data_IF_114631259694
#
_entry.id   IF_114631259694
#
_cell.length_a   1.000
_cell.length_b   1.000
_cell.length_c   1.000
_cell.angle_alpha   90.00
_cell.angle_beta   90.00
_cell.angle_gamma   90.00
#
_symmetry.space_group_name_H-M   'P 1'
#
loop_
_entity.id
_entity.type
_entity.pdbx_description
1 polymer ?
#
# COMPACT_ATOMS: atom_id res chain seq x y z
N UNK A 1 9.03 39.93 -22.61
CA UNK A 1 8.21 39.12 -22.07
C UNK A 1 6.57 40.07 -21.85
N UNK A 2 5.82 40.64 -22.39
CA UNK A 2 4.41 41.09 -22.14
C UNK A 2 3.51 40.87 -21.08
N UNK A 3 3.45 41.12 -20.10
CA UNK A 3 2.85 40.88 -18.75
C UNK A 3 1.41 40.90 -19.23
N UNK A 4 0.78 39.53 -19.10
CA UNK A 4 -0.81 39.92 -19.10
C UNK A 4 -1.55 40.14 -17.98
N UNK A 5 -2.37 41.79 -18.69
CA UNK A 5 -3.08 42.50 -17.53
C UNK A 5 -3.99 41.88 -17.18
N UNK A 6 -4.50 41.64 -15.46
CA UNK A 6 -5.45 41.16 -15.18
C UNK A 6 -6.44 42.00 -14.92
N UNK A 7 -7.76 41.48 -15.13
CA UNK A 7 -9.20 42.20 -15.11
C UNK A 7 -9.51 42.03 -14.01
N UNK A 8 -9.58 40.91 -13.00
CA UNK A 8 -10.13 40.25 -11.75
C UNK A 8 -10.32 41.66 -11.29
N UNK A 9 -11.59 42.16 -10.22
CA UNK A 9 -11.64 42.98 -8.98
C UNK A 9 -12.23 42.07 -8.37
N UNK A 10 -11.37 42.24 -7.21
CA UNK A 10 -11.47 41.68 -6.20
C UNK A 10 -12.33 42.12 -5.05
N UNK A 11 -12.84 42.96 -5.31
CA UNK A 11 -14.34 43.72 -4.35
C UNK A 11 -16.04 43.79 -5.30
N UNK A 12 -15.36 43.19 -6.37
CA UNK A 12 -16.48 42.11 -7.12
C UNK A 12 -17.06 41.23 -6.07
N UNK A 13 -18.64 41.59 -6.50
CA UNK A 13 -19.62 40.58 -5.42
C UNK A 13 -19.41 39.17 -5.87
N UNK A 14 -19.47 38.82 -7.27
CA UNK A 14 -19.23 38.09 -8.13
C UNK A 14 -17.75 36.87 -7.36
N UNK A 15 -16.85 38.23 -8.03
CA UNK A 15 -15.57 37.35 -7.01
C UNK A 15 -15.44 37.16 -5.79
N UNK A 16 -16.06 37.95 -4.49
CA UNK A 16 -16.27 37.29 -3.32
C UNK A 16 -17.14 36.19 -2.86
N UNK A 17 -18.00 35.78 -3.51
CA UNK A 17 -19.11 34.90 -3.50
C UNK A 17 -18.21 33.65 -3.98
N UNK A 18 -17.61 33.78 -5.16
CA UNK A 18 -16.63 32.66 -5.62
C UNK A 18 -15.34 32.35 -4.96
N UNK A 19 -14.80 33.22 -4.29
CA UNK A 19 -13.90 32.80 -3.43
C UNK A 19 -14.05 32.43 -1.87
N UNK A 20 -15.07 32.69 -1.51
CA UNK A 20 -15.99 31.78 -0.62
C UNK A 20 -16.27 30.49 -0.50
N UNK A 21 -17.36 30.41 -2.15
CA UNK A 21 -17.24 28.83 -2.56
C UNK A 21 -16.30 28.01 -2.47
N UNK A 22 -15.43 28.55 -3.35
CA UNK A 22 -14.05 27.76 -3.34
C UNK A 22 -13.03 27.38 -2.19
N UNK A 23 -12.76 28.46 -1.19
CA UNK A 23 -12.57 28.28 0.45
C UNK A 23 -13.61 26.98 0.89
N UNK A 24 -14.30 27.03 0.90
CA UNK A 24 -15.44 25.98 1.47
C UNK A 24 -15.40 24.61 0.76
N UNK A 25 -14.88 24.67 -0.26
CA UNK A 25 -14.81 23.17 -1.08
C UNK A 25 -12.97 22.72 -0.52
N UNK A 26 -12.17 23.58 -0.76
CA UNK A 26 -11.22 23.44 -0.15
C UNK A 26 -10.87 22.62 1.42
N UNK A 27 -11.75 23.47 2.22
CA UNK A 27 -11.73 23.09 3.69
C UNK A 27 -12.06 21.82 3.28
N UNK A 28 -13.30 21.36 3.45
CA UNK A 28 -14.00 19.91 2.96
C UNK A 28 -12.86 19.15 1.96
N UNK A 29 -11.88 19.43 1.12
CA UNK A 29 -10.89 18.57 0.77
C UNK A 29 -10.20 18.23 1.83
N UNK A 30 -9.92 19.45 2.69
CA UNK A 30 -8.86 18.95 3.60
C UNK A 30 -8.95 18.38 4.28
N UNK A 31 -10.62 18.21 5.09
CA UNK A 31 -11.05 17.30 5.99
C UNK A 31 -11.24 16.04 5.80
N UNK A 32 -11.60 15.42 4.35
CA UNK A 32 -11.45 14.33 4.12
C UNK A 32 -10.21 13.71 3.56
N UNK A 33 -9.82 14.65 3.10
CA UNK A 33 -7.64 14.39 3.54
C UNK A 33 -7.19 13.66 4.76
N UNK A 34 -7.61 14.31 5.74
CA UNK A 34 -7.24 14.15 6.80
C UNK A 34 -7.72 12.78 7.33
N UNK A 35 -9.28 12.95 7.18
CA UNK A 35 -9.49 11.45 7.47
C UNK A 35 -9.06 9.99 6.82
N UNK A 36 -8.73 10.35 5.33
CA UNK A 36 -7.89 9.37 4.58
C UNK A 36 -6.48 9.14 5.43
N UNK A 37 -5.93 10.20 6.01
CA UNK A 37 -4.35 9.79 6.32
C UNK A 37 -4.77 9.18 7.50
N UNK A 38 -4.98 9.39 8.52
CA UNK A 38 -5.99 8.87 9.91
C UNK A 38 -6.11 7.31 9.98
N UNK A 39 -6.14 6.83 8.71
CA UNK A 39 -5.90 5.42 8.22
C UNK A 39 -7.24 4.55 9.10
N UNK A 40 -6.93 3.83 9.77
CA UNK A 40 -7.52 2.98 10.86
C UNK A 40 -8.20 3.91 11.94
N UNK A 41 -7.60 4.83 12.80
CA UNK A 41 -7.93 5.39 13.54
C UNK A 41 -7.44 5.31 14.53
N UNK A 42 -7.39 5.73 16.13
CA UNK A 42 -6.02 6.05 17.10
C UNK A 42 -6.51 4.55 17.68
N UNK A 43 -7.13 3.76 18.10
CA UNK A 43 -6.76 2.42 18.57
C UNK A 43 -6.17 1.85 17.66
N UNK A 44 -6.29 1.57 16.04
CA UNK A 44 -5.76 0.50 15.43
C UNK A 44 -4.47 1.14 15.11
N UNK A 45 -4.23 2.73 15.18
CA UNK A 45 -2.62 3.37 15.25
C UNK A 45 -2.00 2.51 16.91
N UNK A 46 -2.40 2.86 17.83
CA UNK A 46 -1.98 2.36 18.98
C UNK A 46 -1.25 0.95 19.23
N UNK A 47 -2.38 0.08 18.31
CA UNK A 47 -2.31 -1.34 18.54
C UNK A 47 -1.11 -1.52 17.92
N UNK A 48 -1.01 -1.06 16.44
CA UNK A 48 0.23 -0.69 15.49
C UNK A 48 1.56 -0.58 16.08
N UNK A 49 1.37 0.39 16.73
CA UNK A 49 2.49 1.38 16.89
C UNK A 49 3.34 0.36 18.54
N UNK A 50 2.68 -0.23 19.18
CA UNK A 50 2.71 -0.72 20.35
C UNK A 50 3.58 -2.11 19.88
N UNK A 51 3.56 -2.56 18.90
CA UNK A 51 4.23 -3.66 17.81
C UNK A 51 5.27 -3.48 17.54
N UNK A 52 5.97 -2.30 17.55
CA UNK A 52 7.09 -1.50 17.23
C UNK A 52 7.07 -1.43 15.55
N UNK A 53 5.88 -1.03 15.21
CA UNK A 53 5.88 -0.49 13.97
C UNK A 53 5.73 0.69 13.27
N UNK A 54 6.13 1.55 12.24
CA UNK A 54 5.62 2.36 12.01
C UNK A 54 4.44 2.06 10.71
N UNK A 55 3.71 3.39 10.67
CA UNK A 55 2.72 3.64 9.86
C UNK A 55 3.37 3.68 7.93
N UNK A 56 2.21 3.40 7.61
CA UNK A 56 2.92 3.47 6.03
C UNK A 56 3.17 4.59 5.44
N UNK A 57 2.87 5.54 5.88
CA UNK A 57 3.38 7.37 5.43
C UNK A 57 5.10 7.49 6.22
N UNK A 58 4.88 6.96 7.17
CA UNK A 58 6.27 6.92 8.04
C UNK A 58 7.08 6.18 7.66
N UNK A 59 6.78 4.68 7.00
CA UNK A 59 7.71 3.90 6.48
C UNK A 59 8.45 4.70 5.10
N UNK A 60 7.75 5.28 4.25
CA UNK A 60 7.78 5.90 3.05
C UNK A 60 8.92 7.19 2.96
N UNK A 61 8.77 7.56 4.48
CA UNK A 61 9.03 9.27 4.57
C UNK A 61 10.54 8.85 4.77
N UNK A 62 10.78 7.60 5.79
CA UNK A 62 12.50 7.11 6.14
C UNK A 62 12.93 6.34 5.29
N UNK A 63 12.13 6.21 3.90
CA UNK A 63 13.11 5.47 2.80
C UNK A 63 13.35 6.57 1.27
N UNK A 64 12.49 7.46 1.63
CA UNK A 64 12.63 8.74 0.31
C UNK A 64 13.48 9.65 0.76
N UNK A 65 14.28 10.04 -0.11
CA UNK A 65 15.94 10.84 -0.20
C UNK A 65 15.38 12.13 0.75
N UNK A 66 16.03 12.32 1.47
CA UNK A 66 16.04 13.71 2.55
C UNK A 66 15.22 15.20 1.82
N UNK A 67 14.51 15.43 2.66
CA UNK A 67 13.98 16.92 1.59
C UNK A 67 13.12 16.92 0.01
N UNK A 68 13.46 15.43 -0.27
CA UNK A 68 12.44 15.16 -1.13
C UNK A 68 11.07 14.96 -1.37
N UNK A 69 10.11 15.16 -2.09
CA UNK A 69 8.26 15.32 -1.89
C UNK A 69 7.90 13.93 -2.90
N UNK A 70 7.34 13.47 -1.67
CA UNK A 70 6.36 12.47 -1.63
C UNK A 70 4.88 12.94 -2.45
N UNK A 71 4.98 12.09 -3.79
CA UNK A 71 3.03 12.49 -4.27
C UNK A 71 2.15 11.25 -4.25
N UNK A 72 2.02 11.86 -3.62
CA UNK A 72 0.79 10.91 -3.05
C UNK A 72 -0.40 10.36 -4.43
N UNK A 73 -0.50 9.29 -4.64
CA UNK A 73 -1.50 8.93 -5.90
C UNK A 73 -2.95 8.35 -4.76
N UNK A 74 -4.21 9.25 -5.38
CA UNK A 74 -5.42 8.35 -4.86
C UNK A 74 -5.88 8.35 -3.24
N UNK A 75 -5.55 9.08 -2.77
CA UNK A 75 -5.12 9.27 -1.15
C UNK A 75 -6.83 9.14 -0.83
N UNK A 76 -7.94 9.63 -1.95
CA UNK A 76 -9.24 9.48 -1.46
C UNK A 76 -10.26 8.38 -1.99
N UNK A 77 -8.95 7.81 -2.48
CA UNK A 77 -10.11 6.08 -2.58
C UNK A 77 -10.42 5.49 -1.66
N UNK A 78 -11.75 4.63 -2.06
CA UNK A 78 -12.80 4.08 -1.01
C UNK A 78 -13.46 5.16 -0.43
N UNK A 79 -13.23 6.66 -0.77
CA UNK A 79 -14.17 7.38 0.35
C UNK A 79 -15.74 7.63 -0.04
N UNK A 80 -16.46 6.82 0.96
CA UNK A 80 -18.16 6.64 1.09
C UNK A 80 -18.32 5.23 1.08
N UNK A 81 -17.14 4.71 0.58
CA UNK A 81 -17.29 2.99 0.38
C UNK A 81 -17.04 2.32 1.64
N UNK A 82 -17.96 0.96 1.59
CA UNK A 82 -17.64 -0.15 2.74
C UNK A 82 -17.91 0.55 4.29
N UNK A 83 -18.49 1.54 3.79
CA UNK A 83 -19.17 2.15 5.22
C UNK A 83 -17.53 3.16 6.35
N UNK A 84 -17.14 3.93 5.03
CA UNK A 84 -16.20 3.86 5.70
C UNK A 84 -14.73 3.72 6.55
N UNK A 85 -14.70 2.09 6.23
CA UNK A 85 -13.73 1.45 6.81
C UNK A 85 -12.61 1.27 5.99
N UNK A 86 -12.51 1.65 4.73
CA UNK A 86 -11.44 1.23 3.74
C UNK A 86 -10.80 2.78 3.40
N UNK A 87 -10.35 3.53 4.84
CA UNK A 87 -9.85 4.83 3.86
C UNK A 87 -8.35 4.88 3.10
N UNK A 88 -8.41 5.96 1.62
CA UNK A 88 -7.58 5.40 0.87
C UNK A 88 -7.47 4.33 0.16
N UNK A 89 -8.02 3.03 0.38
CA UNK A 89 -8.60 1.72 -0.25
C UNK A 89 -7.48 0.86 0.52
N UNK A 90 -7.31 1.46 2.58
CA UNK A 90 -6.13 0.20 2.95
C UNK A 90 -4.63 0.44 2.61
N UNK A 91 -4.16 0.76 1.25
CA UNK A 91 -2.79 1.20 0.66
C UNK A 91 -2.73 2.75 0.66
N UNK A 92 -1.10 2.99 0.68
CA UNK A 92 -0.75 4.32 0.65
C UNK A 92 0.01 3.96 -0.98
N UNK A 93 -0.01 4.65 -1.90
CA UNK A 93 0.68 4.54 -3.19
C UNK A 93 1.13 5.57 -4.06
N UNK A 94 1.72 5.74 -4.52
CA UNK A 94 2.63 7.53 -4.31
C UNK A 94 3.96 7.04 -5.48
N UNK A 95 4.53 7.85 -5.29
CA UNK A 95 5.94 8.14 -6.51
C UNK A 95 7.29 9.25 -5.49
N UNK A 96 8.10 8.60 -5.31
CA UNK A 96 9.51 9.13 -4.33
C UNK A 96 10.38 8.79 -4.72
N UNK A 97 11.48 9.87 -4.64
CA UNK A 97 13.14 9.43 -4.56
C UNK A 97 13.59 8.60 -4.00
N UNK A 98 14.28 7.76 -4.15
CA UNK A 98 15.43 6.95 -3.28
C UNK A 98 16.32 6.33 -4.36
N UNK A 99 17.65 7.06 -3.54
CA UNK A 99 18.84 7.81 -4.18
C UNK A 99 18.69 8.07 -5.54
N UNK A 100 18.18 9.27 -5.83
CA UNK A 100 18.54 10.00 -6.78
C UNK A 100 17.46 9.28 -8.07
N UNK A 101 16.71 8.40 -7.62
CA UNK A 101 15.48 7.77 -8.51
C UNK A 101 14.59 7.62 -8.34
N UNK A 102 13.19 8.25 -9.18
CA UNK A 102 12.19 8.17 -9.03
C UNK A 102 11.43 6.90 -9.08
N UNK A 103 11.07 6.12 -7.77
CA UNK A 103 10.53 5.33 -7.73
C UNK A 103 8.65 4.84 -7.38
N UNK A 104 8.05 4.26 -7.37
CA UNK A 104 6.92 3.75 -7.01
C UNK A 104 6.56 3.03 -5.96
N UNK A 105 5.75 3.52 -4.63
CA UNK A 105 5.53 2.65 -3.70
C UNK A 105 4.34 2.14 -3.70
N UNK A 106 3.86 1.16 -2.84
CA UNK A 106 2.95 0.56 -2.65
C UNK A 106 2.95 0.27 -1.42
N UNK A 107 2.63 0.55 -0.21
CA UNK A 107 2.39 0.54 1.19
C UNK A 107 1.00 -0.01 1.83
N UNK A 108 1.04 -0.97 2.17
CA UNK A 108 0.01 -1.73 2.82
C UNK A 108 -0.42 -0.71 4.11
N UNK A 109 -1.61 -0.87 4.42
CA UNK A 109 -2.02 -0.01 5.92
C UNK A 109 -2.80 -0.81 6.62
N UNK A 110 -1.85 -1.47 7.21
CA UNK A 110 -2.45 -2.46 8.39
C UNK A 110 -2.87 -2.34 9.76
N UNK A 111 -3.30 -0.79 9.86
CA UNK A 111 -4.30 -0.37 10.90
C UNK A 111 -6.06 -0.45 9.97
N UNK A 112 -6.03 -0.77 8.54
CA UNK A 112 -6.99 -0.96 7.87
C UNK A 112 -7.18 -2.63 7.92
N UNK A 113 -8.22 -2.72 8.54
CA UNK A 113 -8.32 -4.21 8.73
C UNK A 113 -7.52 -5.55 8.14
N UNK A 114 -6.09 -5.41 9.20
CA UNK A 114 -5.21 -5.87 9.14
C UNK A 114 -4.37 -5.91 7.62
N UNK A 115 -4.62 -4.44 7.03
CA UNK A 115 -3.44 -4.57 5.31
C UNK A 115 -4.59 -5.86 4.59
N UNK A 116 -5.84 -5.76 4.69
CA UNK A 116 -6.66 -6.79 3.91
C UNK A 116 -7.05 -6.13 2.45
N UNK A 117 -6.86 -6.27 1.27
CA UNK A 117 -7.55 -6.21 -0.05
C UNK A 117 -8.98 -6.44 -0.48
N UNK A 118 -9.42 -4.88 -0.31
CA UNK A 118 -10.88 -5.07 -1.00
C UNK A 118 -11.02 -4.85 -2.00
N UNK A 119 -11.63 -5.30 -2.91
CA UNK A 119 -12.28 -4.99 -4.20
C UNK A 119 -11.62 -3.70 -5.12
N UNK A 120 -11.70 -2.25 -4.17
CA UNK A 120 -10.96 -0.95 -4.38
C UNK A 120 -9.39 -0.83 -4.02
N UNK A 121 -9.19 -1.58 -3.38
CA UNK A 121 -7.87 -1.73 -3.28
C UNK A 121 -7.13 -2.49 -4.17
N UNK A 122 -7.20 -3.38 -5.06
CA UNK A 122 -7.27 -4.14 -5.86
C UNK A 122 -6.86 -3.48 -7.24
N UNK A 123 -7.69 -2.46 -7.46
CA UNK A 123 -8.15 -1.46 -8.59
C UNK A 123 -6.78 -0.41 -8.30
N UNK A 124 -6.56 0.69 -7.09
CA UNK A 124 -5.69 0.90 -6.52
C UNK A 124 -4.05 0.26 -6.69
N UNK A 125 -3.91 -0.38 -6.66
CA UNK A 125 -2.61 -1.32 -6.83
C UNK A 125 -2.29 -1.74 -7.99
N UNK A 126 -2.93 -2.09 -8.98
CA UNK A 126 -3.30 -1.95 -10.13
C UNK A 126 -3.20 -0.79 -10.90
N UNK A 127 -3.30 0.08 -10.42
CA UNK A 127 -3.45 1.62 -11.20
C UNK A 127 -2.04 2.30 -11.00
N UNK A 128 -1.52 1.77 -9.79
CA UNK A 128 -0.27 2.09 -9.33
C UNK A 128 0.76 1.51 -9.91
N UNK A 129 0.42 -0.12 -10.46
CA UNK A 129 1.34 -0.57 -11.50
C UNK A 129 1.51 -0.03 -12.71
N UNK A 130 -0.12 0.52 -13.39
CA UNK A 130 0.33 1.00 -14.05
C UNK A 130 0.83 2.15 -14.51
N UNK A 131 0.77 3.18 -13.66
CA UNK A 131 1.78 4.13 -13.47
C UNK A 131 3.22 4.18 -13.76
N UNK A 132 4.01 2.75 -12.86
CA UNK A 132 5.16 2.37 -13.00
C UNK A 132 5.75 1.85 -14.20
N UNK A 133 4.71 0.56 -15.02
CA UNK A 133 4.90 0.10 -15.98
C UNK A 133 5.37 1.44 -17.26
N UNK A 134 4.10 2.32 -17.62
CA UNK A 134 4.26 3.68 -18.43
C UNK A 134 5.13 4.34 -18.16
N UNK A 135 5.71 4.86 -16.89
CA UNK A 135 7.02 5.48 -16.70
C UNK A 135 7.95 4.72 -16.92
N UNK A 136 8.23 3.60 -16.69
CA UNK A 136 9.35 2.68 -16.18
C UNK A 136 9.98 2.83 -14.73
N UNK A 137 9.31 2.90 -13.86
CA UNK A 137 9.28 3.20 -12.51
C UNK A 137 9.07 1.83 -11.61
N UNK A 138 11.39 2.03 -10.85
CA UNK A 138 11.00 0.89 -10.29
C UNK A 138 9.92 0.68 -8.76
N UNK A 139 9.40 -0.45 -8.90
CA UNK A 139 8.38 -0.38 -7.80
C UNK A 139 8.84 -0.74 -6.12
N UNK A 140 8.65 0.28 -5.21
CA UNK A 140 8.80 -0.78 -3.84
C UNK A 140 7.67 -1.73 -2.85
N UNK A 141 7.17 -2.42 -2.30
CA UNK A 141 6.11 -2.68 -1.87
C UNK A 141 6.39 -2.90 -0.31
N UNK A 142 6.14 -2.35 0.37
CA UNK A 142 5.97 -1.90 1.46
C UNK A 142 5.11 -2.90 2.42
N UNK A 143 5.19 -4.13 2.58
CA UNK A 143 4.01 -5.35 2.38
C UNK A 143 3.92 -5.30 4.38
N UNK A 144 2.50 -5.24 4.81
CA UNK A 144 1.57 -5.34 5.71
C UNK A 144 0.89 -6.26 5.55
N UNK A 145 0.70 -7.39 4.76
CA UNK A 145 -1.19 -7.49 4.30
C UNK A 145 -1.61 -8.82 4.98
N UNK A 146 -2.87 -8.93 5.40
CA UNK A 146 -3.95 -10.43 5.80
C UNK A 146 -4.47 -10.47 4.65
N UNK A 147 -4.17 -10.01 2.99
CA UNK A 147 -4.45 -11.28 1.85
C UNK A 147 -5.69 -10.35 1.43
N UNK A 148 -6.50 -11.22 0.87
CA UNK A 148 -7.80 -10.41 0.34
C UNK A 148 -9.05 -10.76 1.21
N UNK A 149 -10.14 -9.69 1.42
CA UNK A 149 -10.80 -9.02 2.22
C UNK A 149 -12.24 -10.18 1.83
N UNK A 150 -12.06 -11.61 2.94
CA UNK A 150 -12.46 -12.97 2.57
C UNK A 150 -14.16 -12.96 2.20
N UNK A 151 -14.87 -12.09 2.84
CA UNK A 151 -16.13 -11.64 2.64
C UNK A 151 -16.79 -10.97 1.21
N UNK A 152 -15.85 -10.69 0.57
CA UNK A 152 -15.58 -10.17 -0.53
C UNK A 152 -14.63 -10.47 -1.52
N UNK A 153 -14.41 -11.62 -0.91
CA UNK A 153 -13.35 -12.73 -2.48
C UNK A 153 -14.24 -12.76 -3.62
N UNK A 154 -15.34 -12.94 -3.95
CA UNK A 154 -15.50 -13.23 -5.59
C UNK A 154 -15.57 -12.22 -5.78
N UNK A 155 -15.48 -10.45 -5.23
CA UNK A 155 -15.33 -9.29 -5.97
C UNK A 155 -13.49 -9.50 -6.48
N UNK A 156 -12.92 -9.78 -5.51
CA UNK A 156 -11.14 -9.86 -5.37
C UNK A 156 -10.38 -10.80 -6.35
N UNK A 157 -10.80 -12.23 -6.34
CA UNK A 157 -10.22 -13.41 -7.05
C UNK A 157 -9.92 -13.60 -8.56
N UNK A 158 -11.55 -13.74 -9.05
CA UNK A 158 -12.08 -14.87 -10.18
C UNK A 158 -11.86 -13.91 -11.37
N UNK A 159 -11.88 -12.30 -11.76
CA UNK A 159 -11.75 -12.01 -12.65
C UNK A 159 -10.02 -11.07 -13.07
N UNK A 160 -9.91 -10.98 -14.75
CA UNK A 160 -9.08 -10.25 -15.13
C UNK A 160 -8.44 -9.07 -14.69
N UNK A 161 -9.04 -8.27 -14.00
CA UNK A 161 -8.99 -7.20 -13.49
C UNK A 161 -8.86 -7.19 -11.65
N UNK A 162 -8.75 -8.54 -11.32
CA UNK A 162 -8.50 -8.51 -9.88
C UNK A 162 -7.06 -9.51 -9.12
N UNK A 163 -6.90 -9.85 -8.26
CA UNK A 163 -6.11 -9.96 -7.63
C UNK A 163 -5.01 -10.26 -8.50
N UNK A 164 -5.35 -11.31 -8.99
CA UNK A 164 -4.24 -12.33 -10.02
C UNK A 164 -3.44 -11.30 -10.61
N UNK A 165 -4.00 -10.24 -11.44
CA UNK A 165 -3.80 -9.45 -11.83
C UNK A 165 -2.10 -8.50 -11.55
N UNK A 166 -2.00 -8.58 -9.84
CA UNK A 166 -0.83 -7.67 -9.66
C UNK A 166 0.17 -8.17 -9.84
N UNK A 167 0.26 -9.96 -9.76
CA UNK A 167 1.08 -11.17 -10.20
C UNK A 167 2.00 -10.70 -11.22
N UNK A 168 1.00 -10.84 -12.01
CA UNK A 168 1.03 -10.52 -13.45
C UNK A 168 1.50 -9.85 -14.17
N UNK A 169 1.46 -8.69 -13.64
CA UNK A 169 1.99 -6.95 -13.88
C UNK A 169 3.46 -7.20 -13.24
N UNK A 170 3.69 -7.53 -12.21
CA UNK A 170 4.85 -7.92 -11.61
C UNK A 170 6.10 -8.58 -12.55
N UNK A 171 5.68 -9.64 -12.66
CA UNK A 171 6.69 -10.23 -13.49
C UNK A 171 6.28 -10.21 -14.60
N UNK A 172 5.36 -9.45 -15.19
CA UNK A 172 5.91 -8.80 -17.06
C UNK A 172 6.89 -6.96 -16.47
N UNK A 173 6.73 -6.02 -15.52
CA UNK A 173 7.22 -5.50 -15.01
C UNK A 173 8.77 -5.85 -15.36
N UNK A 174 9.25 -6.98 -14.09
CA UNK A 174 10.51 -7.72 -14.10
C UNK A 174 10.88 -8.29 -15.08
N UNK A 175 10.05 -8.70 -16.21
CA UNK A 175 10.13 -9.18 -17.73
C UNK A 175 11.02 -7.81 -18.77
N UNK A 176 10.77 -6.55 -18.49
CA UNK A 176 10.85 -5.15 -18.67
C UNK A 176 12.32 -4.91 -18.10
N UNK A 177 13.00 -5.54 -17.59
CA UNK A 177 13.74 -4.48 -16.35
C UNK A 177 13.00 -3.62 -15.67
N UNK A 178 12.41 -3.25 -14.76
CA UNK A 178 11.70 -2.69 -13.85
C UNK A 178 11.70 -3.33 -13.06
N UNK A 179 12.80 -3.13 -11.59
CA UNK A 179 12.63 -3.53 -10.87
C UNK A 179 11.59 -3.64 -9.71
N UNK A 180 11.43 -5.06 -8.92
CA UNK A 180 10.39 -5.12 -7.65
C UNK A 180 11.30 -5.93 -6.90
N UNK A 181 11.18 -4.14 -5.94
CA UNK A 181 11.76 -4.65 -4.46
C UNK A 181 10.47 -5.03 -3.32
N UNK A 182 10.66 -5.95 -2.45
CA UNK A 182 9.61 -6.00 -1.31
C UNK A 182 10.22 -5.92 -0.22
N UNK A 183 9.86 -5.56 1.00
CA UNK A 183 9.82 -5.38 2.29
C UNK A 183 8.71 -5.71 2.95
N UNK A 184 8.97 -7.16 3.42
CA UNK A 184 7.92 -7.36 4.49
C UNK A 184 7.92 -7.09 5.83
N UNK A 185 7.31 -5.72 6.20
CA UNK A 185 7.24 -5.12 7.72
C UNK A 185 6.40 -5.60 8.59
N UNK A 186 5.54 -6.76 8.38
CA UNK A 186 4.44 -6.95 8.81
C UNK A 186 3.90 -8.55 8.50
N UNK A 187 2.70 -8.79 8.99
CA UNK A 187 2.09 -10.12 8.47
C UNK A 187 1.56 -9.54 6.47
N UNK A 188 2.31 -11.58 6.65
CA UNK A 188 2.25 -11.50 5.26
C UNK A 188 1.44 -12.70 5.09
N UNK A 189 -0.02 -12.45 4.63
CA UNK A 189 -0.63 -13.80 4.45
C UNK A 189 -1.63 -14.23 3.22
N UNK A 190 -1.19 -15.13 2.85
CA UNK A 190 -2.26 -15.50 1.37
C UNK A 190 -1.88 -14.82 0.43
N UNK A 191 -2.64 -14.04 -0.66
CA UNK A 191 -2.24 -13.34 -1.69
C UNK A 191 -1.12 -12.26 -1.22
N UNK A 192 -1.49 -11.26 0.20
CA UNK A 192 -0.27 -10.73 0.43
C UNK A 192 0.86 -11.36 -0.04
N UNK A 193 1.12 -12.69 0.25
CA UNK A 193 2.23 -13.32 0.60
C UNK A 193 2.90 -13.54 -0.78
N UNK A 194 2.31 -13.82 -2.15
CA UNK A 194 2.85 -13.62 -3.41
C UNK A 194 3.28 -12.44 -3.66
N UNK A 195 3.10 -11.40 -3.25
CA UNK A 195 3.51 -10.05 -3.46
C UNK A 195 5.54 -10.22 -3.35
N UNK A 196 5.93 -10.26 -2.64
CA UNK A 196 7.73 -10.61 -2.24
C UNK A 196 8.26 -11.94 -2.86
N UNK A 197 6.80 -12.72 -2.98
CA UNK A 197 7.32 -13.90 -3.59
C UNK A 197 7.34 -13.56 -5.20
N UNK A 198 6.80 -12.90 -5.75
CA UNK A 198 7.16 -12.46 -7.19
C UNK A 198 7.88 -11.53 -7.46
N UNK A 199 8.44 -10.84 -6.31
CA UNK A 199 9.66 -9.69 -6.09
C UNK A 199 10.74 -9.96 -7.01
N UNK A 200 11.83 -9.14 -7.75
CA UNK A 200 12.66 -9.31 -7.86
C UNK A 200 13.76 -9.17 -6.87
N UNK A 201 13.75 -8.57 -5.81
CA UNK A 201 14.24 -8.68 -4.53
C UNK A 201 13.45 -8.68 -3.42
N UNK A 202 13.92 -9.07 -2.44
CA UNK A 202 12.77 -9.38 -1.40
C UNK A 202 13.55 -9.38 0.26
N UNK A 203 12.91 -8.41 0.77
CA UNK A 203 13.33 -7.71 2.56
C UNK A 203 12.63 -8.38 3.80
N UNK A 204 12.92 -9.17 4.25
CA UNK A 204 12.55 -9.25 5.84
C UNK A 204 12.72 -9.34 6.88
N UNK A 205 12.00 -8.88 7.54
CA UNK A 205 12.48 -8.17 8.96
C UNK A 205 12.44 -8.99 10.09
N UNK A 206 13.57 -9.72 10.46
CA UNK A 206 13.85 -10.84 11.24
C UNK A 206 13.06 -10.70 12.57
N UNK A 207 12.06 -11.75 12.92
CA UNK A 207 11.25 -11.86 14.82
C UNK A 207 10.05 -11.24 14.67
N UNK A 208 9.34 -10.63 13.97
CA UNK A 208 8.15 -10.48 13.58
C UNK A 208 7.05 -10.28 12.39
N UNK A 209 7.70 -11.17 11.56
CA UNK A 209 7.22 -11.20 10.16
C UNK A 209 6.89 -12.64 9.62
N UNK A 210 5.50 -12.71 10.38
CA UNK A 210 4.99 -14.06 9.57
C UNK A 210 5.00 -14.17 7.96
N UNK A 211 5.23 -15.46 6.95
CA UNK A 211 4.85 -15.17 6.12
C UNK A 211 4.35 -16.43 5.67
N UNK A 212 3.00 -16.41 5.52
CA UNK A 212 2.07 -17.79 5.38
C UNK A 212 1.15 -18.05 4.26
N UNK A 213 1.02 -18.85 3.73
CA UNK A 213 -0.29 -18.95 2.35
C UNK A 213 -1.60 -19.52 3.29
N UNK A 214 -1.50 -19.95 3.87
CA UNK A 214 -2.61 -19.89 5.46
C UNK A 214 -2.25 -19.72 6.67
N UNK A 215 -3.08 -18.94 7.44
CA UNK A 215 -2.92 -18.61 8.81
C UNK A 215 -3.16 -20.03 9.78
N UNK A 216 -2.40 -19.93 10.82
CA UNK A 216 -2.59 -21.55 11.46
C UNK A 216 -4.12 -21.47 11.46
N UNK A 217 -4.96 -20.52 12.00
CA UNK A 217 -6.42 -20.65 12.77
C UNK A 217 -7.33 -20.84 11.64
N UNK A 218 -6.86 -21.30 10.17
CA UNK A 218 -7.75 -21.47 8.89
C UNK A 218 -7.68 -22.85 8.67
N UNK A 219 -5.86 -23.03 8.66
CA UNK A 219 -5.88 -24.37 8.00
C UNK A 219 -6.19 -25.96 9.46
N UNK A 220 -6.00 -25.28 10.56
CA UNK A 220 -6.16 -25.97 12.14
C UNK A 220 -7.92 -26.26 12.16
N UNK A 221 -8.91 -25.86 11.39
CA UNK A 221 -10.25 -26.13 11.23
C UNK A 221 -10.44 -27.21 9.94
N UNK A 222 -9.64 -26.80 8.78
CA UNK A 222 -9.63 -27.41 7.54
C UNK A 222 -9.01 -28.96 7.70
N UNK A 223 -8.00 -29.07 8.74
CA UNK A 223 -7.06 -30.61 8.42
C UNK A 223 -7.38 -31.04 9.67
N UNK A 224 -8.11 -30.47 11.08
CA UNK A 224 -8.21 -31.24 12.18
C UNK A 224 -6.76 -31.34 12.91
N UNK A 225 -5.87 -30.88 12.67
CA UNK A 225 -4.48 -30.77 13.21
C UNK A 225 -3.82 -29.94 13.88
N UNK A 226 -3.34 -30.38 14.93
CA UNK A 226 -2.70 -29.06 15.69
C UNK A 226 -1.44 -28.87 15.59
N UNK A 227 -1.42 -27.86 14.59
CA UNK A 227 -0.39 -27.02 13.94
C UNK A 227 0.39 -25.77 15.21
N UNK A 228 1.93 -26.44 15.15
CA UNK A 228 2.62 -25.21 15.85
C UNK A 228 3.12 -24.50 14.96
N UNK A 229 3.48 -23.06 14.97
CA UNK A 229 3.55 -22.08 14.33
C UNK A 229 4.95 -22.05 13.59
N UNK A 230 6.05 -23.13 14.26
CA UNK A 230 7.24 -23.36 13.42
C UNK A 230 6.95 -24.26 12.25
N UNK A 231 5.74 -24.96 12.41
CA UNK A 231 5.47 -26.19 10.82
C UNK A 231 4.75 -25.18 9.77
N UNK A 232 4.21 -24.05 9.99
CA UNK A 232 3.91 -22.99 9.03
C UNK A 232 4.35 -22.25 8.75
N UNK A 233 5.91 -21.72 9.25
CA UNK A 233 7.08 -21.44 8.15
C UNK A 233 7.66 -22.04 7.50
N UNK A 234 7.77 -21.47 5.97
CA UNK A 234 8.07 -21.97 5.41
C UNK A 234 9.91 -21.17 5.09
N UNK A 235 9.88 -21.22 6.47
CA UNK A 235 11.43 -20.77 6.67
C UNK A 235 12.48 -20.61 5.48
N UNK A 236 12.49 -22.30 5.00
CA UNK A 236 13.08 -23.28 3.95
C UNK A 236 13.10 -23.30 2.61
N UNK A 237 11.67 -22.94 2.41
CA UNK A 237 11.63 -22.57 0.73
C UNK A 237 11.27 -21.30 0.03
N UNK A 238 11.57 -20.13 1.17
CA UNK A 238 11.96 -18.95 0.60
C UNK A 238 13.29 -18.34 0.21
N UNK A 239 14.14 -18.90 1.07
CA UNK A 239 15.61 -19.17 1.39
C UNK A 239 16.52 -19.58 -0.07
N UNK A 240 15.64 -20.71 -0.60
CA UNK A 240 15.76 -21.73 -1.30
C UNK A 240 16.14 -21.28 -2.89
N UNK A 241 15.16 -20.75 -3.10
CA UNK A 241 14.45 -20.22 -4.82
C UNK A 241 14.12 -18.81 -5.24
N UNK A 242 14.51 -17.94 -4.42
CA UNK A 242 14.08 -16.82 -4.38
C UNK A 242 15.34 -15.86 -4.37
N UNK A 243 16.71 -16.03 -4.68
CA UNK A 243 17.61 -15.29 -4.58
C UNK A 243 18.70 -14.45 -2.84
N UNK A 244 19.20 -14.12 -2.95
CA UNK A 244 19.81 -13.88 -1.47
C UNK A 244 18.91 -13.13 -0.37
N UNK A 245 18.43 -13.60 0.57
CA UNK A 245 17.34 -13.04 1.41
C UNK A 245 18.20 -12.33 2.35
N UNK A 246 18.31 -10.58 1.96
CA UNK A 246 18.63 -9.47 3.37
C UNK A 246 17.89 -9.68 4.43
N UNK A 247 18.92 -10.37 5.65
CA UNK A 247 18.26 -10.15 7.01
C UNK A 247 18.53 -8.43 7.49
N UNK A 248 18.16 -7.80 7.44
CA UNK A 248 18.35 -6.30 8.57
C UNK A 248 17.76 -6.57 9.52
N UNK A 249 18.74 -6.05 11.00
CA UNK A 249 18.60 -6.07 11.93
C UNK A 249 17.42 -5.45 12.69
N UNK A 250 15.91 -6.23 13.14
CA UNK A 250 15.28 -4.88 14.00
C UNK A 250 15.93 -3.38 14.45
N UNK A 251 15.49 -2.35 13.97
CA UNK A 251 15.87 -1.21 14.52
C UNK A 251 14.20 -0.85 15.03
#
# INVERSE_FOLDING_TARGET
>A
MERLATKVNSADSAFVDNKAANLALIEQLQERLATARAGGGGKYEERHRSRGKYLPRERIERIIDPGTAFLELSTLAAYDLYDGRAHSAGLVTGIGVVHGRECLFVANDATIKGGSYYPITVKKHLRAQEVADTNNLPCIYLVDSGGAFLPLQDEVFPDKGHFGRIFRNQAVMSGKKIPQIAAVLGSCTAGGAYVPAMSDESIIVKGNVPIFLAAPTLVQPATCAVLIPADLVASDVLTAESGPAYTLPAV
#
